data_IF_434322440384
#
_entry.id   IF_434322440384
#
_cell.length_a   1.000
_cell.length_b   1.000
_cell.length_c   1.000
_cell.angle_alpha   90.00
_cell.angle_beta   90.00
_cell.angle_gamma   90.00
#
_symmetry.space_group_name_H-M   'P 1'
#
loop_
_entity.id
_entity.type
_entity.pdbx_description
1 polymer ?
#
# COMPACT_ATOMS: atom_id res chain seq x y z
N UNK A 1 -38.70 -28.30 -2.78
CA UNK A 1 -38.87 -27.37 -1.98
C UNK A 1 -38.25 -25.98 -2.64
N UNK A 2 -38.72 -24.87 -2.14
CA UNK A 2 -37.65 -24.13 -2.57
C UNK A 2 -36.72 -23.70 -1.98
N UNK A 3 -35.52 -23.84 -1.74
CA UNK A 3 -34.66 -23.75 -1.11
C UNK A 3 -33.26 -24.14 -1.83
N UNK A 4 -33.43 -24.69 -2.95
CA UNK A 4 -32.66 -24.95 -3.71
C UNK A 4 -32.17 -24.09 -4.97
N UNK A 5 -32.74 -23.07 -5.15
CA UNK A 5 -32.42 -21.37 -5.68
C UNK A 5 -31.76 -20.37 -4.87
N UNK A 6 -31.46 -20.43 -3.90
CA UNK A 6 -30.33 -19.24 -3.50
C UNK A 6 -29.31 -20.27 -3.66
N UNK A 7 -29.11 -19.48 -5.12
CA UNK A 7 -27.21 -19.07 -5.12
C UNK A 7 -27.02 -18.40 -3.83
N UNK A 8 -26.18 -18.77 -3.00
CA UNK A 8 -25.60 -17.79 -1.54
C UNK A 8 -24.49 -17.23 -2.22
N UNK A 9 -24.27 -16.42 -3.56
CA UNK A 9 -23.22 -15.43 -3.98
C UNK A 9 -22.25 -15.12 -2.90
N UNK A 10 -22.80 -14.22 -1.76
CA UNK A 10 -22.14 -13.97 -1.09
C UNK A 10 -21.45 -14.56 -0.08
N UNK A 11 -22.19 -15.88 0.24
CA UNK A 11 -21.38 -17.26 1.00
C UNK A 11 -20.07 -17.74 0.15
N UNK A 12 -20.67 -18.20 -1.16
CA UNK A 12 -19.28 -18.31 -2.25
C UNK A 12 -18.62 -17.86 -2.38
N UNK A 13 -18.60 -16.20 -2.49
CA UNK A 13 -17.90 -15.56 -2.57
C UNK A 13 -16.42 -15.10 -0.97
N UNK A 14 -17.34 -15.52 -0.28
CA UNK A 14 -16.36 -15.62 1.29
C UNK A 14 -16.02 -16.86 1.18
N UNK A 15 -16.21 -18.04 0.80
CA UNK A 15 -15.22 -18.96 0.77
C UNK A 15 -14.21 -19.24 -0.33
N UNK A 16 -14.18 -18.64 -1.37
CA UNK A 16 -12.89 -18.03 -2.35
C UNK A 16 -11.88 -17.10 -1.86
N UNK A 17 -12.39 -15.97 -0.66
CA UNK A 17 -11.60 -15.23 -0.35
C UNK A 17 -10.86 -16.24 1.35
N UNK A 18 -11.48 -17.20 1.56
CA UNK A 18 -10.55 -18.20 3.01
C UNK A 18 -9.61 -18.85 1.93
N UNK A 19 -10.22 -19.30 0.62
CA UNK A 19 -9.35 -20.47 -0.49
C UNK A 19 -8.00 -19.82 -0.77
N UNK A 20 -8.56 -18.54 -0.91
CA UNK A 20 -7.05 -17.51 -1.34
C UNK A 20 -6.23 -17.21 -0.15
N UNK A 21 -6.46 -16.95 1.04
CA UNK A 21 -5.64 -16.66 2.32
C UNK A 21 -5.08 -18.57 2.12
N UNK A 22 -5.52 -19.31 1.94
CA UNK A 22 -5.12 -20.45 1.98
C UNK A 22 -4.34 -20.88 0.90
N UNK A 23 -4.45 -20.81 -0.48
CA UNK A 23 -3.05 -20.81 -1.74
C UNK A 23 -2.35 -20.09 -1.13
N UNK A 24 -2.57 -18.36 -0.45
CA UNK A 24 -1.35 -17.80 -0.35
C UNK A 24 -0.52 -18.07 0.30
N UNK A 25 -0.94 -18.66 1.43
CA UNK A 25 -0.29 -19.55 2.84
C UNK A 25 1.06 -20.47 2.36
N UNK A 26 0.29 -21.04 1.15
CA UNK A 26 0.84 -22.02 0.73
C UNK A 26 1.74 -21.51 -0.53
N UNK A 27 2.09 -20.45 -0.78
CA UNK A 27 3.02 -19.90 -1.82
C UNK A 27 2.47 -20.16 -3.29
N UNK A 28 1.42 -20.42 -3.45
CA UNK A 28 0.80 -20.02 -4.81
C UNK A 28 -0.03 -19.07 -4.74
N UNK A 29 0.67 -17.84 -5.22
CA UNK A 29 -0.16 -16.71 -5.34
C UNK A 29 -0.75 -16.56 -6.87
N UNK A 30 -0.30 -17.25 -7.56
CA UNK A 30 -0.83 -17.31 -8.81
C UNK A 30 -2.63 -18.12 -8.44
N UNK A 31 -2.88 -18.93 -7.91
CA UNK A 31 -4.00 -19.39 -7.28
C UNK A 31 -4.97 -18.39 -6.52
N UNK A 32 -3.93 -17.76 -5.52
CA UNK A 32 -4.57 -16.80 -4.28
C UNK A 32 -4.79 -15.67 -5.52
N UNK A 33 -4.59 -15.02 -6.61
CA UNK A 33 -5.14 -13.92 -6.78
C UNK A 33 -6.01 -14.22 -7.99
N UNK A 34 -6.30 -15.77 -8.88
CA UNK A 34 -7.34 -16.13 -9.24
C UNK A 34 -8.86 -16.20 -8.38
N UNK A 35 -8.50 -16.55 -7.31
CA UNK A 35 -10.04 -16.52 -6.11
C UNK A 35 -10.35 -15.69 -5.43
N UNK A 36 -9.05 -14.28 -5.51
CA UNK A 36 -9.71 -13.33 -5.02
C UNK A 36 -10.55 -12.63 -6.03
N UNK A 37 -10.40 -13.06 -7.67
CA UNK A 37 -10.66 -11.82 -8.65
C UNK A 37 -12.20 -13.00 -8.52
N UNK A 38 -12.06 -13.77 -8.77
CA UNK A 38 -13.65 -14.50 -8.49
C UNK A 38 -14.59 -13.58 -7.20
N UNK A 39 -14.53 -13.90 -6.38
CA UNK A 39 -15.23 -13.40 -4.95
C UNK A 39 -14.98 -11.59 -5.09
N UNK A 40 -14.24 -10.81 -6.03
CA UNK A 40 -14.35 -9.66 -6.06
C UNK A 40 -15.52 -8.90 -7.07
N UNK A 41 -15.27 -10.05 -7.98
CA UNK A 41 -16.92 -10.02 -9.34
C UNK A 41 -18.20 -10.27 -8.41
N UNK A 42 -18.43 -11.53 -7.41
CA UNK A 42 -19.40 -11.11 -7.38
C UNK A 42 -19.58 -10.50 -5.80
N UNK A 43 -18.70 -9.85 -5.50
CA UNK A 43 -18.76 -8.44 -4.52
C UNK A 43 -19.66 -7.31 -4.84
N UNK A 44 -18.80 -7.49 -6.12
CA UNK A 44 -19.18 -5.65 -6.99
C UNK A 44 -20.50 -5.96 -7.59
N UNK A 45 -20.77 -7.34 -7.95
CA UNK A 45 -22.89 -7.62 -8.59
C UNK A 45 -23.46 -7.38 -7.24
N UNK A 46 -23.28 -7.82 -5.86
CA UNK A 46 -24.17 -7.55 -4.59
C UNK A 46 -23.60 -5.66 -3.80
N UNK A 47 -22.95 -5.27 -4.56
CA UNK A 47 -22.23 -3.90 -3.60
C UNK A 47 -22.10 -3.99 -2.47
N UNK A 48 -21.37 -5.06 -2.25
CA UNK A 48 -20.39 -5.27 -0.86
C UNK A 48 -19.17 -4.35 -0.72
N UNK A 49 -19.54 -3.45 -0.69
CA UNK A 49 -18.27 -2.67 -0.45
C UNK A 49 -17.24 -2.91 0.17
N UNK A 50 -17.26 -2.79 1.78
CA UNK A 50 -16.31 -3.33 2.30
C UNK A 50 -15.76 -4.72 2.29
N UNK A 51 -16.15 -5.45 1.68
CA UNK A 51 -15.78 -7.03 0.87
C UNK A 51 -14.38 -6.58 -0.33
N UNK A 52 -14.96 -5.65 -1.18
CA UNK A 52 -14.21 -5.46 -2.45
C UNK A 52 -12.88 -4.62 -1.84
N UNK A 53 -13.37 -3.57 -0.69
CA UNK A 53 -11.77 -3.14 -0.15
C UNK A 53 -10.43 -4.52 0.58
N UNK A 54 -11.56 -5.13 0.84
CA UNK A 54 -10.48 -5.98 1.98
C UNK A 54 -9.80 -6.52 1.09
N UNK A 55 -10.36 -7.54 -0.30
CA UNK A 55 -9.87 -8.10 -1.71
C UNK A 55 -9.12 -7.09 -2.01
N UNK A 56 -9.58 -6.35 -2.28
CA UNK A 56 -8.22 -4.70 -3.13
C UNK A 56 -6.86 -4.74 -2.40
N UNK A 57 -7.04 -4.70 -1.30
CA UNK A 57 -5.79 -5.02 -0.03
C UNK A 57 -5.03 -6.27 0.23
N UNK A 58 -6.05 -7.51 -0.35
CA UNK A 58 -5.90 -8.71 -0.21
C UNK A 58 -4.68 -9.15 -1.42
N UNK A 59 -5.17 -8.80 -2.82
CA UNK A 59 -4.46 -8.43 -4.12
C UNK A 59 -3.29 -8.02 -4.27
N UNK A 60 -3.50 -6.17 -3.84
CA UNK A 60 -2.60 -5.22 -4.03
C UNK A 60 -2.22 -4.58 -2.96
N UNK A 61 -1.58 -5.38 -1.56
CA UNK A 61 -1.59 -4.79 -0.58
C UNK A 61 -0.53 -3.57 -1.00
N UNK A 62 -0.91 -2.46 -0.27
CA UNK A 62 0.30 -1.39 -0.27
C UNK A 62 1.34 -1.58 -0.05
N UNK A 63 2.34 -1.17 -1.59
CA UNK A 63 3.58 -1.73 -1.59
C UNK A 63 4.45 -1.02 -0.46
N UNK A 64 3.47 -0.40 0.75
CA UNK A 64 4.43 0.55 1.80
C UNK A 64 2.97 0.66 2.70
N UNK A 65 3.30 0.29 3.69
CA UNK A 65 2.48 1.23 5.14
C UNK A 65 2.43 2.24 5.12
N UNK A 66 3.30 2.89 4.69
CA UNK A 66 3.61 4.85 4.74
C UNK A 66 2.67 5.39 3.50
N UNK A 67 2.22 6.74 3.65
CA UNK A 67 1.60 7.52 3.12
C UNK A 67 1.92 8.42 2.15
N UNK A 68 1.16 8.06 1.13
CA UNK A 68 1.77 8.60 -0.19
C UNK A 68 2.80 7.46 -1.26
N UNK A 69 2.98 5.65 -0.03
CA UNK A 69 3.52 5.00 -0.77
C UNK A 69 5.27 5.28 -0.46
N UNK A 70 5.50 5.46 0.24
CA UNK A 70 6.80 5.95 0.58
C UNK A 70 7.51 4.50 1.06
N UNK A 71 8.61 4.00 0.71
CA UNK A 71 9.19 3.14 1.32
C UNK A 71 9.88 3.26 2.64
N UNK A 72 10.36 2.90 3.24
CA UNK A 72 10.70 2.98 4.81
C UNK A 72 12.01 3.56 4.62
N UNK A 73 12.68 3.54 3.89
CA UNK A 73 14.32 4.31 3.18
C UNK A 73 13.66 5.84 3.36
N UNK A 74 12.65 6.52 2.22
CA UNK A 74 12.22 7.50 2.14
C UNK A 74 11.62 8.06 3.28
N UNK A 75 10.68 7.30 4.20
CA UNK A 75 9.98 8.13 5.10
C UNK A 75 11.65 8.23 6.55
N UNK A 76 12.44 7.52 6.51
CA UNK A 76 13.64 7.95 7.06
C UNK A 76 14.45 9.09 6.46
N UNK A 77 15.05 9.25 5.15
CA UNK A 77 15.01 10.44 4.65
C UNK A 77 14.18 11.71 4.80
N UNK A 78 12.85 11.44 4.67
CA UNK A 78 11.73 12.60 4.66
C UNK A 78 11.73 13.18 6.73
N UNK A 79 12.01 12.26 7.42
CA UNK A 79 12.03 12.85 8.79
C UNK A 79 13.79 13.43 8.99
N UNK A 80 14.44 13.03 8.71
CA UNK A 80 15.74 13.98 8.77
C UNK A 80 15.44 15.37 7.61
N UNK A 81 14.75 15.13 6.51
CA UNK A 81 14.57 16.47 5.43
C UNK A 81 13.97 17.58 6.79
N UNK A 82 12.78 16.83 7.11
CA UNK A 82 11.67 17.59 8.13
C UNK A 82 12.90 18.44 9.72
N UNK A 83 13.92 17.24 9.83
CA UNK A 83 14.47 18.10 10.88
C UNK A 83 15.68 19.12 10.24
N UNK A 84 15.85 19.73 9.23
CA UNK A 84 16.47 20.64 8.90
C UNK A 84 17.89 20.00 8.36
N UNK A 85 17.93 18.98 8.35
CA UNK A 85 19.44 18.69 7.83
C UNK A 85 19.55 18.22 6.26
N UNK A 86 20.90 18.64 5.91
CA UNK A 86 21.53 18.80 4.66
C UNK A 86 21.40 17.62 4.07
N UNK A 87 21.26 18.05 2.41
CA UNK A 87 21.16 16.37 1.59
C UNK A 87 22.73 15.97 1.96
N UNK A 88 23.48 16.63 2.38
CA UNK A 88 24.89 16.39 2.96
C UNK A 88 25.04 15.43 4.38
N UNK A 89 24.62 15.90 4.73
CA UNK A 89 24.47 15.25 6.20
C UNK A 89 23.20 14.20 6.45
N UNK A 90 22.54 14.23 5.58
CA UNK A 90 21.58 12.98 5.35
C UNK A 90 22.87 11.74 5.13
N UNK A 91 23.32 12.04 3.54
CA UNK A 91 24.15 11.38 3.64
C UNK A 91 25.00 10.95 4.11
N UNK A 92 25.48 11.79 4.93
CA UNK A 92 26.78 11.40 6.45
C UNK A 92 26.07 10.35 6.93
N UNK A 93 24.98 10.72 7.54
CA UNK A 93 24.08 9.78 8.58
C UNK A 93 23.82 8.75 8.09
N UNK A 94 23.07 8.06 6.81
CA UNK A 94 22.88 7.21 6.21
C UNK A 94 24.22 6.68 5.41
N UNK A 95 25.10 7.02 5.39
CA UNK A 95 26.57 5.88 4.63
C UNK A 95 26.24 6.18 3.30
N UNK A 96 25.33 6.74 2.50
CA UNK A 96 25.28 6.67 1.34
C UNK A 96 25.93 8.23 0.39
N UNK A 97 26.08 8.40 -1.02
CA UNK A 97 26.41 9.46 -1.49
C UNK A 97 25.35 10.86 -1.64
N UNK A 98 25.49 11.79 -1.39
CA UNK A 98 25.00 12.85 -1.89
C UNK A 98 24.17 12.87 -2.75
N UNK A 99 24.46 12.20 -4.08
CA UNK A 99 23.24 12.07 -5.43
C UNK A 99 22.64 10.70 -5.28
N UNK A 100 22.76 10.19 -3.87
CA UNK A 100 21.84 8.81 -3.59
C UNK A 100 20.38 9.58 -2.96
N UNK A 101 20.78 10.38 -1.86
CA UNK A 101 20.08 11.39 -1.33
C UNK A 101 19.07 12.55 -2.01
N UNK A 102 19.72 13.00 -2.96
CA UNK A 102 18.95 13.69 -3.93
C UNK A 102 18.09 13.12 -5.02
N UNK A 103 17.99 11.62 -4.96
CA UNK A 103 17.26 10.60 -6.04
C UNK A 103 15.95 10.35 -4.80
N UNK A 104 16.88 10.41 -3.94
CA UNK A 104 15.35 10.00 -2.99
C UNK A 104 14.68 11.28 -2.64
N UNK A 105 15.04 12.20 -2.27
CA UNK A 105 14.25 13.39 -2.18
C UNK A 105 13.64 13.76 -3.00
N UNK A 106 13.88 13.57 -4.87
CA UNK A 106 12.88 14.11 -5.32
C UNK A 106 12.43 12.96 -5.96
N UNK A 107 12.19 11.51 -5.30
CA UNK A 107 11.23 10.60 -5.67
C UNK A 107 10.12 11.02 -4.49
N UNK A 108 10.79 11.36 -3.36
CA UNK A 108 9.58 11.76 -2.52
C UNK A 108 9.23 12.39 -2.40
N UNK A 109 9.42 14.12 -3.33
CA UNK A 109 8.78 15.10 -3.63
C UNK A 109 7.63 14.48 -4.95
N UNK A 110 8.13 14.03 -5.54
CA UNK A 110 7.04 13.23 -6.51
C UNK A 110 5.98 12.66 -6.03
N UNK A 111 6.62 12.05 -5.09
CA UNK A 111 5.32 10.78 -4.51
C UNK A 111 4.11 11.68 -3.52
N UNK A 112 4.95 12.44 -2.89
CA UNK A 112 3.93 13.42 -1.97
C UNK A 112 3.05 14.87 -2.85
N UNK A 113 3.47 14.99 -3.98
CA UNK A 113 3.19 15.98 -4.79
C UNK A 113 3.66 17.52 -4.20
N UNK A 114 4.92 17.77 -3.86
CA UNK A 114 5.32 19.05 -3.72
C UNK A 114 6.83 19.10 -4.41
N UNK A 115 7.05 20.17 -4.59
CA UNK A 115 8.15 20.98 -5.32
C UNK A 115 9.17 21.67 -4.13
N UNK A 116 9.25 21.39 -2.85
CA UNK A 116 9.95 22.23 -2.80
C UNK A 116 10.35 21.94 -0.66
N UNK A 117 11.36 21.80 -0.21
CA UNK A 117 11.94 21.54 0.92
C UNK A 117 10.86 21.62 2.18
N UNK A 118 10.33 22.69 1.96
CA UNK A 118 9.56 23.71 2.97
C UNK A 118 8.27 22.89 3.11
N UNK A 119 7.83 22.59 2.03
CA UNK A 119 6.27 21.83 1.65
C UNK A 119 6.23 20.67 2.02
N UNK A 120 7.32 19.63 1.23
CA UNK A 120 7.75 18.16 2.25
C UNK A 120 7.96 18.54 3.58
N UNK A 121 8.43 19.43 4.30
CA UNK A 121 8.51 19.00 5.83
C UNK A 121 6.92 19.51 6.64
N UNK A 122 6.60 20.64 6.20
CA UNK A 122 4.77 20.90 5.94
C UNK A 122 3.74 19.47 5.88
N UNK A 123 4.57 18.99 4.89
CA UNK A 123 3.63 17.88 4.53
C UNK A 123 4.33 16.67 6.07
N UNK A 124 5.18 16.48 5.92
CA UNK A 124 5.77 15.25 7.03
C UNK A 124 4.74 15.77 8.23
N UNK A 125 5.06 16.92 8.40
CA UNK A 125 3.93 17.02 10.10
C UNK A 125 2.92 16.98 9.81
N UNK A 126 1.84 17.04 9.02
CA UNK A 126 0.49 17.09 8.86
C UNK A 126 0.41 15.46 8.96
N UNK A 127 1.48 14.83 8.50
CA UNK A 127 1.10 12.83 8.22
C UNK A 127 1.88 12.57 9.11
N UNK A 128 1.96 13.13 10.45
CA UNK A 128 3.01 12.62 11.78
C UNK A 128 4.42 12.15 11.19
N UNK A 129 4.83 12.59 10.14
CA UNK A 129 6.16 11.59 9.91
C UNK A 129 7.46 12.62 9.67
N UNK A 130 7.33 13.59 11.00
CA UNK A 130 8.33 14.86 11.08
C UNK A 130 9.39 14.15 12.33
#
# INVERSE_FOLDING_TARGET
GVWQSLSFPYELARCRVDLSRALKARGDDAGAVRECKAARSTFVELGATPDIRTIDTLINPPRSEWPAGLTDREVEVLRLVSSGATNRAIAADLVVSERTIDRHVSNIFTKIDVSTRAAATAWAIRNGLA
#
